data_IF_283276703205
#
_entry.id   IF_283276703205
#
_cell.length_a   1.000
_cell.length_b   1.000
_cell.length_c   1.000
_cell.angle_alpha   90.00
_cell.angle_beta   90.00
_cell.angle_gamma   90.00
#
_symmetry.space_group_name_H-M   'P 1'
#
loop_
_entity.id
_entity.type
_entity.pdbx_description
1 polymer ?
#
# COMPACT_ATOMS: atom_id res chain seq x y z
N UNK A 1 2.23 25.19 6.47
CA UNK A 1 2.42 26.30 6.06
C UNK A 1 3.89 26.41 5.85
N UNK A 2 4.32 27.73 4.66
CA UNK A 2 5.76 27.80 4.17
C UNK A 2 6.85 27.83 5.42
N UNK A 3 6.20 28.28 6.77
CA UNK A 3 6.95 28.13 7.55
C UNK A 3 6.58 27.09 8.77
N UNK A 4 6.34 25.82 8.22
CA UNK A 4 6.42 24.71 9.05
C UNK A 4 5.55 24.36 10.41
N UNK A 5 4.93 25.14 9.92
CA UNK A 5 3.48 25.20 11.17
C UNK A 5 2.85 24.06 10.83
N UNK A 6 2.06 23.34 11.08
CA UNK A 6 0.61 22.55 11.14
C UNK A 6 -0.69 23.42 10.24
N UNK A 7 -1.29 22.95 9.34
CA UNK A 7 -2.29 23.57 9.41
C UNK A 7 -3.39 22.90 9.34
N UNK A 8 -4.39 23.43 10.72
CA UNK A 8 -5.97 23.25 10.91
C UNK A 8 -6.47 22.75 10.30
N UNK A 9 -6.19 23.41 8.87
CA UNK A 9 -7.77 22.60 7.79
C UNK A 9 -7.47 21.46 6.76
N UNK A 10 -6.05 21.02 7.41
CA UNK A 10 -5.14 19.74 7.21
C UNK A 10 -6.25 18.18 8.05
N UNK A 11 -6.52 17.55 6.78
CA UNK A 11 -7.23 16.37 8.04
C UNK A 11 -6.43 15.79 8.50
N UNK A 12 -5.08 15.77 7.75
CA UNK A 12 -4.27 14.81 9.08
C UNK A 12 -3.67 15.54 9.81
N UNK A 13 -3.83 16.92 9.98
CA UNK A 13 -3.53 17.06 11.39
C UNK A 13 -4.40 17.28 12.50
N UNK A 14 -5.75 16.95 12.44
CA UNK A 14 -6.88 16.83 13.16
C UNK A 14 -6.49 15.81 14.43
N UNK A 15 -6.52 15.84 15.51
CA UNK A 15 -6.81 14.86 16.47
C UNK A 15 -7.30 13.64 15.93
N UNK A 16 -8.03 13.20 15.55
CA UNK A 16 -8.98 11.71 15.30
C UNK A 16 -8.07 11.50 14.09
N UNK A 17 -7.17 12.14 13.21
CA UNK A 17 -6.66 11.79 11.94
C UNK A 17 -5.32 11.08 12.97
N UNK A 18 -4.52 11.22 14.15
CA UNK A 18 -2.89 10.71 14.08
C UNK A 18 -3.00 9.47 13.98
N UNK A 19 -4.33 8.60 14.74
CA UNK A 19 -3.80 7.45 15.34
C UNK A 19 -4.55 6.73 13.72
N UNK A 20 -5.36 6.82 12.53
CA UNK A 20 -5.61 6.29 12.03
C UNK A 20 -4.59 5.56 10.84
N UNK A 21 -4.46 4.38 11.01
CA UNK A 21 -3.96 3.45 9.44
C UNK A 21 -4.17 3.40 8.05
N UNK A 22 -5.78 3.75 8.21
CA UNK A 22 -6.33 3.99 6.52
C UNK A 22 -6.54 5.43 6.24
N UNK A 23 -5.97 5.44 5.39
CA UNK A 23 -6.72 7.19 4.43
C UNK A 23 -7.43 6.12 3.75
N UNK A 24 -8.86 7.14 4.00
CA UNK A 24 -9.40 6.96 2.35
C UNK A 24 -9.63 8.11 1.26
N UNK A 25 -9.54 7.71 -0.02
CA UNK A 25 -9.18 8.98 -0.62
C UNK A 25 -9.60 8.84 -1.88
N UNK A 26 -10.15 10.32 -2.74
CA UNK A 26 -10.69 9.90 -4.06
C UNK A 26 -10.03 9.34 -5.17
N UNK A 27 -10.34 9.28 -5.85
CA UNK A 27 -10.07 9.47 -7.85
C UNK A 27 -8.69 9.50 -7.79
N UNK A 28 -8.30 8.69 -8.65
CA UNK A 28 -6.40 8.46 -9.26
C UNK A 28 -5.76 9.05 -7.71
N UNK A 29 -5.73 8.26 -6.96
CA UNK A 29 -4.68 8.93 -5.72
C UNK A 29 -3.58 8.55 -6.18
N UNK A 30 -2.33 9.69 -5.82
CA UNK A 30 -0.89 9.71 -6.26
C UNK A 30 -0.62 10.52 -7.80
N UNK A 31 -1.90 11.01 -8.15
CA UNK A 31 -1.46 11.07 -9.49
C UNK A 31 -0.36 12.89 -9.78
N UNK A 32 -0.12 13.26 -8.59
CA UNK A 32 1.08 14.48 -8.83
C UNK A 32 2.35 13.98 -9.21
N UNK A 33 3.46 14.79 -8.93
CA UNK A 33 4.94 14.00 -9.70
C UNK A 33 5.08 12.52 -8.61
N UNK A 34 5.41 12.14 -9.62
CA UNK A 34 5.84 10.73 -9.64
C UNK A 34 6.91 10.41 -7.91
N UNK A 35 6.81 10.39 -6.94
CA UNK A 35 7.71 10.71 -6.23
C UNK A 35 7.93 9.34 -5.12
N UNK A 36 8.93 8.37 -4.76
CA UNK A 36 9.11 7.59 -3.73
C UNK A 36 8.22 8.31 -2.49
N UNK A 37 9.22 9.48 -2.47
CA UNK A 37 9.18 10.30 -1.07
C UNK A 37 6.93 10.19 -0.78
N UNK A 38 6.64 10.38 -1.69
CA UNK A 38 5.08 10.48 -1.41
C UNK A 38 4.55 9.19 -0.36
N UNK A 39 4.93 8.09 -0.77
CA UNK A 39 4.34 7.08 -0.09
C UNK A 39 5.18 6.59 0.87
N UNK A 40 6.48 7.25 1.41
CA UNK A 40 7.38 7.08 2.54
C UNK A 40 6.95 8.48 3.72
N UNK A 41 6.06 9.37 3.26
CA UNK A 41 5.26 10.61 3.86
C UNK A 41 4.42 9.80 4.72
N UNK A 42 3.39 8.87 4.11
CA UNK A 42 2.65 8.39 4.32
C UNK A 42 2.65 7.27 5.32
N UNK A 43 3.58 6.30 5.44
CA UNK A 43 4.12 5.14 5.82
C UNK A 43 4.45 5.75 7.19
N UNK A 44 5.37 7.40 7.35
CA UNK A 44 6.17 7.45 8.54
C UNK A 44 4.80 8.78 9.16
N UNK A 45 3.96 9.17 8.47
CA UNK A 45 2.72 9.46 9.31
C UNK A 45 1.93 8.66 10.43
N UNK A 46 2.32 6.85 9.78
CA UNK A 46 1.39 6.04 9.95
C UNK A 46 0.59 5.52 9.32
N UNK A 47 0.23 6.18 8.23
CA UNK A 47 -1.34 5.01 7.19
C UNK A 47 -0.04 3.72 6.89
N UNK A 48 -1.17 2.99 6.91
CA UNK A 48 -0.62 1.32 6.47
C UNK A 48 -1.65 1.13 4.97
N UNK A 49 -3.18 1.19 4.96
CA UNK A 49 -3.36 1.06 4.05
C UNK A 49 -4.45 2.73 3.69
N UNK A 50 -4.12 2.17 2.08
CA UNK A 50 -5.03 3.41 1.53
C UNK A 50 -6.15 3.11 0.40
N UNK A 51 -7.35 3.07 0.90
CA UNK A 51 -8.68 3.34 0.30
C UNK A 51 -8.91 4.14 -1.37
N UNK A 52 -8.77 3.72 -2.35
CA UNK A 52 -9.95 4.75 -3.39
C UNK A 52 -10.04 3.65 -4.20
N UNK A 53 -10.70 4.87 -5.39
CA UNK A 53 -11.62 4.34 -6.82
C UNK A 53 -10.17 4.01 -8.09
N UNK A 54 -9.39 4.73 -7.71
CA UNK A 54 -8.13 4.39 -8.29
C UNK A 54 -7.04 4.76 -7.94
N UNK A 55 -5.43 4.19 -8.34
CA UNK A 55 -4.08 5.18 -8.17
C UNK A 55 -3.35 5.28 -9.19
N UNK A 56 -2.59 6.40 -9.04
CA UNK A 56 -1.86 6.58 -10.47
C UNK A 56 -0.64 5.50 -10.01
N UNK A 57 0.06 4.66 -11.46
CA UNK A 57 0.62 3.63 -11.81
C UNK A 57 1.67 3.62 -11.13
N UNK A 58 2.19 4.37 -10.65
CA UNK A 58 3.80 5.02 -10.31
C UNK A 58 3.92 5.02 -8.65
N UNK A 59 2.97 5.42 -8.11
CA UNK A 59 2.02 5.47 -6.56
C UNK A 59 1.94 3.87 -5.98
N UNK A 60 0.89 3.51 -6.94
CA UNK A 60 0.66 2.22 -6.60
C UNK A 60 1.82 1.66 -6.45
N UNK A 61 3.04 1.39 -7.11
CA UNK A 61 3.93 0.58 -7.06
C UNK A 61 4.88 1.06 -6.07
N UNK A 62 5.32 1.97 -6.08
CA UNK A 62 5.48 2.40 -4.76
C UNK A 62 5.26 2.34 -3.83
N UNK A 63 4.23 2.71 -3.36
CA UNK A 63 3.15 2.35 -1.83
C UNK A 63 3.39 0.42 -1.76
N UNK A 64 3.27 -0.19 -2.46
CA UNK A 64 3.36 -1.77 -2.15
C UNK A 64 4.87 -2.30 -1.71
N UNK A 65 6.01 -1.58 -2.56
CA UNK A 65 7.61 -1.83 -1.83
C UNK A 65 7.55 -0.48 -0.40
N UNK A 66 7.06 0.08 -0.32
CA UNK A 66 7.09 0.79 0.70
C UNK A 66 6.07 0.22 2.17
N UNK A 67 5.88 -0.80 1.94
CA UNK A 67 4.68 -1.73 3.07
C UNK A 67 3.22 -0.97 2.99
N UNK A 68 2.80 0.00 2.14
CA UNK A 68 1.81 0.35 1.70
C UNK A 68 0.52 0.12 1.09
N UNK A 69 -0.43 -0.56 1.49
CA UNK A 69 -1.56 -1.34 1.09
C UNK A 69 -2.29 -1.38 0.30
N UNK A 70 -2.53 -0.59 -1.09
CA UNK A 70 -3.42 0.20 -2.36
C UNK A 70 -4.45 -0.65 -2.13
N UNK A 71 -6.02 -0.61 -1.89
CA UNK A 71 -7.02 -0.84 -1.61
C UNK A 71 -8.04 -0.52 -3.12
N UNK A 72 -7.69 -0.93 -4.00
CA UNK A 72 -9.31 -0.40 -4.97
C UNK A 72 -10.44 -0.59 -4.52
N UNK A 73 -11.17 0.09 -4.65
CA UNK A 73 -13.17 0.11 -4.51
C UNK A 73 -13.61 0.31 -5.70
N UNK A 74 -14.86 -0.26 -6.05
CA UNK A 74 -15.39 -0.11 -6.95
C UNK A 74 -16.82 1.74 -6.59
N UNK A 75 -16.25 2.23 -7.36
CA UNK A 75 -17.09 3.41 -7.43
C UNK A 75 -18.01 4.06 -6.15
N UNK A 76 -19.49 2.99 -6.34
CA UNK A 76 -20.54 2.93 -5.67
C UNK A 76 -20.03 2.80 -4.28
N UNK A 77 -19.54 0.97 -4.05
CA UNK A 77 -18.59 0.70 -2.77
C UNK A 77 -17.98 2.05 -1.33
N UNK A 78 -17.24 2.55 -2.28
CA UNK A 78 -16.31 3.74 -2.16
C UNK A 78 -17.14 4.87 -2.07
N UNK A 79 -18.76 4.96 -2.54
CA UNK A 79 -19.69 6.22 -2.16
C UNK A 79 -20.09 6.11 -0.85
N UNK A 80 -20.56 4.80 -1.00
CA UNK A 80 -20.93 4.03 0.08
C UNK A 80 -20.14 4.58 1.46
N UNK A 81 -19.05 3.90 1.54
CA UNK A 81 -18.08 4.24 2.82
C UNK A 81 -17.69 5.72 2.87
N UNK A 82 -17.92 6.71 2.00
CA UNK A 82 -17.39 8.00 2.50
C UNK A 82 -19.00 8.59 2.94
N UNK A 83 -19.86 8.08 2.53
CA UNK A 83 -21.20 8.57 3.02
C UNK A 83 -21.46 7.91 4.87
N UNK A 84 -20.70 6.57 4.95
CA UNK A 84 -21.02 6.08 6.20
C UNK A 84 -19.53 6.65 7.26
N UNK A 85 -18.68 7.07 6.41
CA UNK A 85 -17.81 8.05 8.02
C UNK A 85 -17.93 9.52 8.06
N UNK A 86 -18.78 9.92 6.90
CA UNK A 86 -19.31 10.95 6.96
C UNK A 86 -20.85 11.56 8.43
N UNK A 87 -21.30 10.00 8.42
CA UNK A 87 -21.86 10.32 9.75
C UNK A 87 -21.68 9.59 10.74
N UNK A 88 -20.80 8.35 10.85
CA UNK A 88 -20.15 7.60 12.09
C UNK A 88 -18.09 8.06 11.65
N UNK A 89 -17.26 9.17 11.82
CA UNK A 89 -16.01 9.63 12.00
C UNK A 89 -15.28 8.24 12.39
N UNK A 90 -15.74 8.05 13.50
CA UNK A 90 -15.03 6.68 14.46
C UNK A 90 -15.16 5.72 13.95
N UNK A 91 -16.34 5.25 12.85
CA UNK A 91 -16.36 4.21 12.74
C UNK A 91 -14.74 2.87 11.99
N UNK A 92 -14.89 2.26 11.98
CA UNK A 92 -13.43 0.85 12.40
C UNK A 92 -13.54 0.79 10.51
N UNK A 93 -12.82 0.34 9.51
CA UNK A 93 -12.43 -0.11 8.39
C UNK A 93 -11.20 -1.41 9.04
N UNK A 94 -11.53 -2.97 8.30
CA UNK A 94 -10.55 -3.39 8.57
C UNK A 94 -10.25 -3.63 6.95
N UNK A 95 -8.69 -3.67 6.45
CA UNK A 95 -8.23 -4.53 5.54
C UNK A 95 -7.53 -5.72 6.02
N UNK A 96 -7.57 -7.00 5.25
CA UNK A 96 -6.95 -8.07 5.19
C UNK A 96 -5.80 -8.74 4.38
N UNK A 97 -5.13 -8.87 4.23
CA UNK A 97 -4.24 -8.74 3.38
C UNK A 97 -4.04 -10.60 3.01
N UNK A 98 -4.72 -11.23 4.08
CA UNK A 98 -4.92 -12.85 3.45
C UNK A 98 -5.62 -13.39 3.09
N UNK A 99 -7.27 -12.60 3.33
CA UNK A 99 -7.92 -12.40 2.36
C UNK A 99 -8.46 -11.51 1.30
N UNK A 100 -7.46 -11.16 1.35
CA UNK A 100 -7.68 -9.85 0.54
C UNK A 100 -8.92 -8.98 0.40
N UNK A 101 -9.41 -8.63 1.60
CA UNK A 101 -10.60 -8.30 1.92
C UNK A 101 -10.52 -6.66 2.78
N UNK A 102 -11.78 -5.98 2.42
CA UNK A 102 -11.98 -4.96 3.40
C UNK A 102 -13.05 -5.01 3.55
N UNK A 103 -13.50 -5.18 4.90
CA UNK A 103 -14.74 -4.40 5.75
C UNK A 103 -14.84 -3.67 6.01
N UNK A 104 -16.04 -2.80 5.71
CA UNK A 104 -16.61 -1.66 5.68
C UNK A 104 -17.53 -1.51 7.33
N UNK A 105 -17.65 -0.18 7.54
CA UNK A 105 -18.13 -0.39 8.32
C UNK A 105 -19.57 -1.08 9.35
N UNK A 106 -20.40 -1.07 7.98
CA UNK A 106 -21.64 -2.20 8.15
C UNK A 106 -21.74 -2.88 8.17
N UNK A 107 -20.44 -3.84 8.42
CA UNK A 107 -19.49 -4.83 8.16
C UNK A 107 -19.85 -5.71 6.93
N UNK A 108 -20.05 -5.24 5.69
CA UNK A 108 -19.93 -5.57 4.43
C UNK A 108 -18.82 -5.61 4.40
N UNK A 109 -18.15 -6.32 3.94
CA UNK A 109 -16.51 -7.07 3.17
C UNK A 109 -16.56 -7.13 1.84
N UNK A 110 -15.84 -6.95 1.12
CA UNK A 110 -15.49 -6.65 -0.14
C UNK A 110 -14.20 -7.11 -0.56
N UNK A 111 -13.81 -7.73 -1.46
CA UNK A 111 -12.50 -8.16 -1.82
C UNK A 111 -11.67 -7.25 -2.89
N UNK A 112 -10.59 -6.86 -2.81
CA UNK A 112 -9.82 -6.11 -3.88
C UNK A 112 -8.34 -6.85 -4.40
N UNK A 113 -8.54 -6.17 -5.55
CA UNK A 113 -6.77 -6.98 -6.52
C UNK A 113 -5.41 -6.81 -5.42
N UNK A 114 -4.70 -7.42 -5.33
CA UNK A 114 -3.46 -7.36 -5.47
C UNK A 114 -2.97 -8.01 -6.12
N UNK A 115 -1.40 -7.77 -6.40
CA UNK A 115 -0.26 -8.50 -7.20
C UNK A 115 0.06 -9.42 -6.18
N UNK A 116 0.48 -10.71 -6.37
CA UNK A 116 0.54 -12.14 -5.78
C UNK A 116 1.90 -11.90 -4.92
N UNK A 117 2.76 -11.69 -5.47
CA UNK A 117 4.12 -11.20 -5.34
C UNK A 117 4.40 -10.04 -4.09
N UNK A 118 3.27 -8.74 -4.50
CA UNK A 118 3.32 -7.89 -3.72
C UNK A 118 2.90 -8.16 -2.78
N UNK A 119 1.75 -9.06 -2.59
CA UNK A 119 0.99 -9.47 -1.35
C UNK A 119 1.67 -10.71 -0.43
N UNK A 120 3.09 -11.26 -1.12
CA UNK A 120 3.61 -12.26 -0.27
C UNK A 120 4.93 -11.14 0.06
N UNK A 121 5.21 -10.52 -0.10
CA UNK A 121 6.17 -9.19 -0.02
C UNK A 121 5.46 -8.87 1.45
N UNK A 122 4.70 -8.24 1.48
CA UNK A 122 3.73 -7.35 2.13
C UNK A 122 3.52 -8.84 3.79
N UNK A 123 2.77 -9.70 3.48
CA UNK A 123 2.63 -10.62 4.52
C UNK A 123 4.13 -11.25 4.92
N UNK A 124 5.02 -11.43 4.69
CA UNK A 124 6.23 -11.51 5.15
C UNK A 124 7.05 -10.30 5.59
N UNK A 125 6.81 -8.77 5.30
CA UNK A 125 7.63 -8.19 5.84
C UNK A 125 8.82 -8.12 5.33
N UNK A 126 8.81 -8.14 4.23
CA UNK A 126 9.93 -8.43 3.03
C UNK A 126 9.94 -7.68 2.19
N UNK A 127 11.12 -6.79 1.58
CA UNK A 127 10.93 -6.04 -0.02
C UNK A 127 11.42 -7.12 -1.15
N UNK A 128 11.00 -6.71 -2.35
CA UNK A 128 12.02 -7.60 -3.44
C UNK A 128 13.23 -8.15 -3.38
N UNK A 129 14.20 -7.22 -2.70
CA UNK A 129 15.33 -8.15 -2.44
C UNK A 129 15.15 -8.99 -1.23
N UNK A 130 14.82 -8.79 -0.14
CA UNK A 130 14.84 -9.54 0.93
C UNK A 130 13.92 -11.30 0.36
N UNK A 131 12.85 -10.92 -0.52
CA UNK A 131 12.43 -12.34 -1.11
C UNK A 131 13.18 -12.93 -1.57
N UNK A 132 14.19 -12.21 -2.34
CA UNK A 132 15.56 -12.91 -3.54
C UNK A 132 16.33 -13.62 -2.37
N UNK A 133 16.79 -13.20 -1.48
CA UNK A 133 17.64 -13.31 -0.78
C UNK A 133 17.34 -14.77 0.45
N UNK A 134 16.10 -14.54 0.47
CA UNK A 134 15.61 -16.13 1.03
C UNK A 134 15.71 -17.49 -0.17
N UNK A 135 16.07 -17.46 -1.52
CA UNK A 135 16.38 -17.92 -2.19
C UNK A 135 17.62 -17.92 -2.44
N UNK A 136 18.58 -17.52 -2.04
CA UNK A 136 20.28 -17.90 -1.88
C UNK A 136 21.00 -19.51 -2.21
N UNK A 137 20.05 -20.09 -1.09
CA UNK A 137 20.40 -21.50 -1.28
C UNK A 137 19.83 -22.40 -2.53
N UNK A 138 19.04 -21.97 -2.51
CA UNK A 138 18.14 -22.49 -4.33
C UNK A 138 18.81 -21.87 -5.66
N UNK A 139 19.19 -20.46 -5.60
CA UNK A 139 20.10 -19.89 -6.69
C UNK A 139 21.33 -20.40 -7.14
N UNK A 140 22.15 -20.51 -5.55
CA UNK A 140 23.39 -21.57 -5.33
C UNK A 140 23.70 -22.71 -5.85
N UNK A 141 22.34 -23.77 -5.84
CA UNK A 141 21.75 -25.19 -6.03
C UNK A 141 21.59 -24.33 -7.64
N UNK A 142 21.26 -23.74 -8.98
CA UNK A 142 20.82 -23.43 -9.88
C UNK A 142 22.04 -23.10 -10.30
N UNK A 143 23.06 -21.91 -9.89
CA UNK A 143 24.35 -21.84 -10.63
C UNK A 143 25.30 -22.86 -10.89
N UNK A 144 25.43 -23.86 -9.32
CA UNK A 144 26.44 -24.76 -9.54
C UNK A 144 25.96 -26.03 -10.58
N UNK A 145 24.55 -26.06 -10.95
CA UNK A 145 24.09 -26.96 -12.06
C UNK A 145 24.01 -26.22 -13.42
N UNK A 146 24.35 -25.20 -13.19
CA UNK A 146 24.19 -24.66 -14.99
C UNK A 146 25.53 -23.50 -14.96
N UNK A 147 26.69 -24.14 -14.27
CA UNK A 147 28.32 -23.22 -14.38
C UNK A 147 28.68 -22.82 -15.91
N UNK A 148 28.75 -23.69 -17.13
CA UNK A 148 28.31 -23.61 -18.08
C UNK A 148 27.65 -22.56 -18.74
N UNK A 149 26.32 -21.86 -18.10
CA UNK A 149 25.62 -20.96 -19.30
C UNK A 149 25.62 -19.75 -19.09
N UNK A 150 26.38 -18.88 -18.32
CA UNK A 150 26.34 -17.68 -18.40
C UNK A 150 28.04 -17.56 -18.01
N UNK A 151 29.09 -16.82 -18.63
CA UNK A 151 30.07 -16.79 -18.25
C UNK A 151 30.49 -14.87 -19.25
N UNK A 152 29.76 -14.20 -18.38
CA UNK A 152 29.97 -12.70 -18.74
C UNK A 152 31.31 -12.21 -18.44
N UNK A 153 32.01 -12.70 -17.71
CA UNK A 153 33.10 -12.24 -17.50
C UNK A 153 34.18 -12.68 -18.38
N UNK A 154 34.30 -13.36 -19.28
CA UNK A 154 35.73 -14.16 -20.47
C UNK A 154 35.10 -13.15 -22.12
N UNK A 155 35.03 -12.03 -21.84
CA UNK A 155 34.93 -11.40 -22.99
C UNK A 155 35.90 -10.53 -22.69
#
# INVERSE_FOLDING_TARGET
>A
DAEGRPRPDCVLNQPAAREAAILVAGHNFGCGSSREHAPWALAEFGVRAIISTSFADIFRQNALKNGLVPVVLPAGAHAELIAELAREPAATITVDLVTTTVTLPGGHTRTFPIDSFARECLLNGVDELGFVLRLADEIARYEEQHEARVHTLNA
#
